data_IF_963394059016
#
_entry.id   IF_963394059016
#
_cell.length_a   1.000
_cell.length_b   1.000
_cell.length_c   1.000
_cell.angle_alpha   90.00
_cell.angle_beta   90.00
_cell.angle_gamma   90.00
#
_symmetry.space_group_name_H-M   'P 1'
#
loop_
_entity.id
_entity.type
_entity.pdbx_description
1 polymer ?
#
# COMPACT_ATOMS: atom_id res chain seq x y z
N UNK A 1 -16.55 -17.75 0.55
CA UNK A 1 -14.97 -16.62 0.16
C UNK A 1 -15.03 -14.87 0.16
N UNK A 2 -15.74 -14.48 -0.34
CA UNK A 2 -15.26 -13.11 -0.42
C UNK A 2 -15.08 -12.02 0.78
N UNK A 3 -16.47 -12.77 1.98
CA UNK A 3 -16.44 -11.88 3.32
C UNK A 3 -15.48 -11.91 3.69
N UNK A 4 -14.93 -13.14 3.85
CA UNK A 4 -13.72 -13.91 5.11
C UNK A 4 -12.33 -13.51 4.36
N UNK A 5 -12.25 -13.47 2.90
CA UNK A 5 -10.94 -12.71 2.60
C UNK A 5 -11.02 -10.95 2.99
N UNK A 6 -11.60 -10.30 2.84
CA UNK A 6 -12.28 -9.03 3.41
C UNK A 6 -11.85 -8.96 4.00
N UNK A 7 -12.49 -9.67 5.19
CA UNK A 7 -12.01 -9.23 6.56
C UNK A 7 -10.36 -9.89 7.02
N UNK A 8 -9.83 -10.30 6.24
CA UNK A 8 -8.69 -10.90 6.76
C UNK A 8 -7.84 -9.62 6.00
N UNK A 9 -8.12 -9.07 4.67
CA UNK A 9 -7.57 -7.38 4.30
C UNK A 9 -7.61 -6.48 5.66
N UNK A 10 -8.88 -6.48 6.47
CA UNK A 10 -9.16 -5.40 7.27
C UNK A 10 -8.33 -5.63 8.34
N UNK A 11 -8.09 -6.91 8.84
CA UNK A 11 -6.99 -7.51 9.92
C UNK A 11 -5.33 -6.92 9.36
N UNK A 12 -5.14 -7.52 8.14
CA UNK A 12 -3.94 -6.91 7.39
C UNK A 12 -3.59 -5.49 7.12
N UNK A 13 -4.29 -4.59 7.23
CA UNK A 13 -4.30 -3.35 7.32
C UNK A 13 -3.73 -2.70 8.60
N UNK A 14 -3.62 -3.44 10.32
CA UNK A 14 -2.69 -3.27 10.86
C UNK A 14 -1.49 -3.63 10.90
N UNK A 15 -0.84 -4.39 9.79
CA UNK A 15 0.01 -5.01 9.82
C UNK A 15 1.31 -3.60 8.97
N UNK A 16 2.36 -3.95 9.17
CA UNK A 16 3.15 -2.71 8.14
C UNK A 16 3.31 -3.00 6.51
N UNK A 17 2.95 -2.05 5.79
CA UNK A 17 3.42 -2.68 4.30
C UNK A 17 3.97 -2.21 3.54
N UNK A 18 4.94 -1.25 4.04
CA UNK A 18 6.31 -0.47 3.80
C UNK A 18 6.87 -0.02 4.87
N UNK A 19 8.18 0.22 4.82
CA UNK A 19 9.19 0.74 5.92
C UNK A 19 10.21 0.89 4.72
N UNK A 20 11.32 1.56 5.78
CA UNK A 20 13.08 1.63 6.05
C UNK A 20 13.40 0.73 7.19
N UNK A 21 13.95 -0.41 6.38
CA UNK A 21 14.72 -1.79 7.20
C UNK A 21 15.99 -2.07 7.41
N UNK A 22 16.48 -0.93 7.09
CA UNK A 22 18.13 -0.83 7.39
C UNK A 22 18.98 -1.93 7.72
N UNK A 23 19.04 -2.79 6.92
CA UNK A 23 19.98 -4.03 7.18
C UNK A 23 18.75 -4.93 7.86
N UNK A 24 17.55 -4.81 7.81
CA UNK A 24 16.71 -5.66 7.95
C UNK A 24 15.74 -5.50 9.04
N UNK A 25 16.36 -4.68 9.48
CA UNK A 25 15.55 -3.81 10.69
C UNK A 25 15.01 -2.90 10.81
N UNK A 26 14.08 -3.14 11.61
CA UNK A 26 12.74 -1.46 11.12
C UNK A 26 13.39 -0.11 11.93
N UNK A 27 12.96 0.78 11.09
CA UNK A 27 13.70 1.87 11.25
C UNK A 27 12.24 2.85 11.54
N UNK A 28 11.79 2.86 9.79
CA UNK A 28 10.04 3.33 10.17
C UNK A 28 9.18 2.66 8.97
N UNK A 29 8.18 2.65 9.42
CA UNK A 29 6.95 1.69 8.50
C UNK A 29 5.71 2.84 8.59
N UNK A 30 4.78 1.95 7.68
CA UNK A 30 3.81 2.82 7.72
C UNK A 30 2.71 1.51 7.20
N UNK A 31 1.57 1.08 8.29
CA UNK A 31 0.28 0.42 7.75
C UNK A 31 -1.16 0.86 6.89
N UNK A 32 -1.51 0.43 6.66
CA UNK A 32 -2.80 0.55 5.83
C UNK A 32 -3.34 1.95 6.14
N UNK A 33 -3.88 2.35 7.34
CA UNK A 33 -4.21 3.16 8.41
C UNK A 33 -3.80 4.45 8.22
N UNK A 34 -2.15 4.27 8.46
CA UNK A 34 -1.13 5.17 8.55
C UNK A 34 -1.18 5.89 6.97
N UNK A 35 -0.55 5.42 6.29
CA UNK A 35 -0.73 5.87 4.98
C UNK A 35 -1.43 7.03 4.47
N UNK A 36 -2.99 6.56 4.46
CA UNK A 36 -4.25 7.92 4.14
C UNK A 36 -3.56 9.08 4.78
N UNK A 37 -3.30 9.54 5.95
CA UNK A 37 -3.09 10.17 6.98
C UNK A 37 -1.74 10.58 6.69
N UNK A 38 -0.77 10.35 6.22
CA UNK A 38 0.78 10.75 6.53
C UNK A 38 1.14 10.05 8.06
N UNK A 39 0.46 9.46 8.27
CA UNK A 39 1.11 8.72 9.98
C UNK A 39 1.74 7.58 9.44
N UNK A 40 3.06 7.37 10.43
CA UNK A 40 4.08 6.46 10.29
C UNK A 40 4.19 5.85 11.86
N UNK A 41 4.77 4.78 11.83
CA UNK A 41 5.31 4.49 13.28
C UNK A 41 6.93 4.65 12.93
N UNK A 42 7.75 4.61 14.02
CA UNK A 42 9.43 4.57 14.11
C UNK A 42 9.59 3.82 15.35
N UNK A 43 10.70 3.07 14.73
CA UNK A 43 11.60 2.72 16.67
C UNK A 43 13.31 3.79 16.89
N UNK A 44 12.48 4.27 17.99
CA UNK A 44 13.55 5.09 18.15
C UNK A 44 15.04 5.19 18.53
N UNK A 45 14.95 3.57 18.91
CA UNK A 45 16.49 3.23 19.52
C UNK A 45 16.93 2.66 17.68
N UNK A 46 16.78 2.41 16.80
CA UNK A 46 17.12 1.81 15.28
C UNK A 46 17.12 3.52 14.82
N UNK A 47 16.55 4.31 14.95
CA UNK A 47 16.07 5.56 14.63
C UNK A 47 17.78 6.40 14.87
N UNK A 48 18.31 6.30 16.22
CA UNK A 48 19.79 7.18 16.37
C UNK A 48 20.73 6.63 16.33
N UNK A 49 20.51 5.29 16.41
CA UNK A 49 22.13 4.31 15.92
C UNK A 49 22.10 4.53 14.24
N UNK A 50 21.17 4.70 13.60
CA UNK A 50 20.74 4.32 11.95
C UNK A 50 21.47 5.14 11.62
N UNK A 51 22.68 5.21 10.36
CA UNK A 51 23.45 5.79 9.30
C UNK A 51 22.45 7.07 9.15
N UNK A 52 23.06 8.09 8.31
CA UNK A 52 22.56 9.66 7.90
C UNK A 52 21.98 8.98 6.90
N UNK A 53 20.69 8.45 7.19
CA UNK A 53 19.29 8.91 6.40
C UNK A 53 18.83 10.28 6.84
N UNK A 54 17.91 10.92 5.96
CA UNK A 54 17.32 12.13 5.71
C UNK A 54 17.20 12.18 7.86
N UNK A 55 17.40 12.55 9.14
CA UNK A 55 17.03 12.02 10.07
C UNK A 55 15.71 12.87 10.45
N UNK A 56 14.51 12.09 10.42
CA UNK A 56 13.13 12.63 10.96
C UNK A 56 12.89 13.53 11.93
N UNK A 57 13.58 13.80 12.57
CA UNK A 57 13.59 14.39 13.98
C UNK A 57 14.62 15.95 14.52
N UNK A 58 15.50 15.99 13.11
CA UNK A 58 16.15 17.10 14.05
C UNK A 58 15.74 18.66 13.66
N UNK A 59 15.54 19.30 14.71
CA UNK A 59 15.08 20.57 15.07
C UNK A 59 15.85 21.96 14.20
N UNK A 60 15.82 21.77 12.54
CA UNK A 60 16.01 22.45 12.15
C UNK A 60 15.73 22.43 10.64
N UNK A 61 15.08 21.25 10.22
CA UNK A 61 14.73 21.25 9.22
C UNK A 61 13.62 21.30 9.17
N UNK A 62 13.42 22.86 8.11
CA UNK A 62 11.74 23.08 8.02
C UNK A 62 10.50 22.90 7.14
N UNK A 63 11.20 21.29 6.59
CA UNK A 63 10.47 20.74 6.08
C UNK A 63 10.67 19.45 6.48
N UNK A 64 9.22 19.56 7.35
CA UNK A 64 8.94 17.72 8.02
C UNK A 64 8.94 16.86 6.66
N UNK A 65 10.34 15.67 7.05
CA UNK A 65 10.18 14.27 6.64
C UNK A 65 9.49 13.69 6.73
N UNK A 66 8.43 14.01 7.49
CA UNK A 66 6.97 13.47 7.75
C UNK A 66 6.32 13.05 6.20
N UNK A 67 6.09 11.90 6.50
CA UNK A 67 4.78 11.12 4.26
C UNK A 67 4.18 12.05 4.78
N UNK A 68 3.38 12.79 3.74
CA UNK A 68 2.78 13.33 2.79
C UNK A 68 1.08 12.50 2.97
N UNK A 69 0.29 12.82 3.24
CA UNK A 69 -1.25 12.27 3.03
C UNK A 69 -1.18 11.40 1.56
N UNK A 70 -1.68 10.66 1.62
CA UNK A 70 -2.08 9.36 0.13
C UNK A 70 -3.25 9.32 0.00
N UNK A 71 -3.73 10.08 -0.86
CA UNK A 71 -4.89 10.64 -1.46
C UNK A 71 -5.73 9.60 -1.76
N UNK A 72 -5.01 8.92 -2.86
CA UNK A 72 -5.85 7.58 -2.99
C UNK A 72 -6.23 6.49 -1.86
N UNK A 73 -5.74 6.28 -1.06
CA UNK A 73 -5.98 5.06 -0.02
C UNK A 73 -6.86 5.83 1.03
N UNK A 74 -6.75 6.88 0.85
CA UNK A 74 -8.17 7.57 1.24
C UNK A 74 -9.41 7.30 0.97
N UNK A 75 -9.44 7.51 -0.59
CA UNK A 75 -10.50 6.90 -1.52
C UNK A 75 -10.55 5.42 -1.35
N UNK A 76 -9.93 4.36 -1.41
CA UNK A 76 -9.79 3.01 -0.96
C UNK A 76 -10.49 2.67 0.44
N UNK A 77 -9.72 3.56 1.29
CA UNK A 77 -10.82 3.47 2.71
C UNK A 77 -12.34 4.21 2.82
N UNK A 78 -12.52 4.80 2.05
CA UNK A 78 -13.89 5.08 2.21
C UNK A 78 -14.45 4.33 1.41
N UNK A 79 -14.02 3.21 -0.18
CA UNK A 79 -14.73 2.35 -0.43
C UNK A 79 -14.69 0.73 0.54
N UNK A 80 -13.35 0.73 1.11
CA UNK A 80 -13.30 -0.31 1.79
C UNK A 80 -13.97 -0.85 2.99
N UNK A 81 -14.45 0.01 3.61
CA UNK A 81 -15.45 0.00 4.80
C UNK A 81 -17.06 -0.37 4.40
N UNK A 82 -17.77 0.08 3.72
CA UNK A 82 -18.89 -0.21 3.07
C UNK A 82 -18.83 -1.22 2.14
N UNK A 83 -17.98 -1.63 1.65
CA UNK A 83 -17.43 -2.87 0.71
C UNK A 83 -17.64 -4.23 1.90
N UNK A 84 -16.60 -4.34 2.62
CA UNK A 84 -16.60 -5.38 3.92
C UNK A 84 -17.82 -5.41 4.71
N UNK A 85 -19.00 -4.17 4.85
CA UNK A 85 -20.18 -4.45 6.02
C UNK A 85 -21.02 -5.21 4.90
N UNK A 86 -21.21 -4.77 3.60
CA UNK A 86 -22.35 -5.17 2.60
C UNK A 86 -21.88 -6.59 2.28
N UNK A 87 -20.34 -6.64 2.18
CA UNK A 87 -19.77 -8.53 1.77
C UNK A 87 -20.01 -9.24 3.37
N UNK A 88 -20.29 -8.58 4.91
CA UNK A 88 -20.55 -9.64 5.99
C UNK A 88 -21.74 -9.53 6.16
N UNK A 89 -22.79 -8.83 5.95
CA UNK A 89 -24.35 -8.39 5.36
C UNK A 89 -24.39 -9.32 4.70
N UNK A 90 -24.17 -9.87 3.62
CA UNK A 90 -24.27 -10.81 2.37
C UNK A 90 -24.22 -12.18 3.62
N UNK A 91 -23.00 -12.45 4.07
CA UNK A 91 -22.91 -13.69 4.90
C UNK A 91 -23.92 -13.66 5.82
N UNK A 92 -24.34 -12.78 6.41
CA UNK A 92 -25.04 -12.90 7.85
C UNK A 92 -26.67 -13.60 7.10
N UNK A 93 -26.78 -12.56 5.89
CA UNK A 93 -28.03 -12.59 5.57
C UNK A 93 -28.18 -14.37 4.97
N UNK A 94 -27.21 -15.22 5.13
CA UNK A 94 -26.96 -17.09 4.76
C UNK A 94 -27.63 -17.66 6.14
N UNK A 95 -27.74 -16.90 7.12
CA UNK A 95 -28.39 -17.17 8.55
C UNK A 95 -29.92 -16.68 8.80
N UNK A 96 -29.84 -16.16 8.26
CA UNK A 96 -31.44 -15.24 8.53
C UNK A 96 -32.29 -15.66 7.82
N UNK A 97 -33.88 -15.99 8.30
CA UNK A 97 -35.03 -16.30 7.25
C UNK A 97 -35.47 -15.01 6.15
N UNK A 98 -36.08 -15.64 5.27
CA UNK A 98 -36.37 -14.76 4.13
C UNK A 98 -37.46 -13.95 4.74
N UNK A 99 -38.31 -14.39 5.08
CA UNK A 99 -39.24 -13.19 5.56
C UNK A 99 -39.03 -12.07 6.44
N UNK A 100 -38.01 -12.33 6.99
CA UNK A 100 -37.41 -11.01 8.04
C UNK A 100 -36.74 -9.95 7.16
N UNK A 101 -36.38 -9.68 5.79
CA UNK A 101 -35.83 -9.12 5.21
C UNK A 101 -36.66 -8.00 4.85
N UNK A 102 -36.40 -6.50 4.80
CA UNK A 102 -36.91 -5.51 4.63
C UNK A 102 -37.68 -5.33 3.28
N UNK A 103 -38.58 -4.89 2.64
CA UNK A 103 -39.22 -5.16 1.45
C UNK A 103 -38.20 -4.35 0.88
N UNK A 104 -37.36 -3.67 0.82
CA UNK A 104 -35.83 -2.54 0.14
C UNK A 104 -34.82 -3.48 -0.33
N UNK A 105 -34.53 -4.21 0.60
CA UNK A 105 -33.64 -5.61 -0.23
C UNK A 105 -34.16 -6.21 -1.42
N UNK A 106 -35.14 -6.74 -1.32
CA UNK A 106 -35.56 -7.91 -2.32
C UNK A 106 -34.85 -7.48 -3.40
N UNK A 107 -35.13 -6.70 -4.34
CA UNK A 107 -34.56 -5.86 -5.16
C UNK A 107 -33.14 -6.10 -5.63
N UNK A 108 -32.10 -6.24 -4.61
CA UNK A 108 -31.10 -5.89 -4.75
C UNK A 108 -30.04 -7.31 -4.17
N UNK A 109 -30.67 -8.33 -3.66
CA UNK A 109 -30.53 -9.89 -3.00
C UNK A 109 -30.02 -10.45 -4.16
N UNK A 110 -30.67 -10.59 -5.55
CA UNK A 110 -29.77 -10.86 -6.94
C UNK A 110 -28.77 -10.56 -7.17
N UNK A 111 -28.11 -9.07 -6.95
CA UNK A 111 -27.10 -7.99 -7.58
C UNK A 111 -25.93 -8.26 -6.47
N UNK A 112 -26.21 -8.79 -5.05
CA UNK A 112 -25.54 -8.79 -3.46
C UNK A 112 -23.83 -8.86 -4.23
N UNK A 113 -23.84 -10.12 -4.78
CA UNK A 113 -22.16 -10.67 -4.97
C UNK A 113 -21.68 -9.49 -6.12
N UNK A 114 -22.65 -9.22 -7.14
CA UNK A 114 -21.92 -8.16 -8.36
C UNK A 114 -22.02 -7.11 -7.36
N UNK A 115 -22.36 -6.21 -7.22
CA UNK A 115 -21.85 -5.71 -5.88
C UNK A 115 -20.71 -5.57 -5.02
N UNK A 116 -20.48 -6.49 -4.48
CA UNK A 116 -18.96 -6.86 -4.02
C UNK A 116 -18.26 -6.94 -5.02
N UNK A 117 -18.32 -7.60 -6.28
CA UNK A 117 -17.60 -7.63 -6.74
C UNK A 117 -17.06 -6.80 -7.52
N UNK A 118 -17.80 -5.33 -7.84
CA UNK A 118 -17.72 -4.30 -8.74
C UNK A 118 -17.00 -3.46 -7.61
N UNK A 119 -17.30 -3.09 -6.39
CA UNK A 119 -16.45 -1.97 -5.39
C UNK A 119 -15.45 -2.68 -4.73
N UNK A 120 -15.18 -4.18 -4.63
CA UNK A 120 -13.83 -4.80 -4.83
C UNK A 120 -12.47 -4.73 -5.87
N UNK A 121 -13.22 -4.86 -7.11
CA UNK A 121 -12.39 -4.31 -8.41
C UNK A 121 -11.83 -2.85 -7.85
N UNK A 122 -12.51 -2.11 -7.99
CA UNK A 122 -12.70 -0.73 -7.47
C UNK A 122 -11.54 -0.33 -6.52
N UNK A 123 -11.86 -1.08 -5.36
CA UNK A 123 -10.22 -1.24 -4.31
C UNK A 123 -9.12 -2.14 -4.77
N UNK A 124 -9.36 -2.53 -5.77
CA UNK A 124 -8.12 -3.39 -6.46
C UNK A 124 -7.44 -2.46 -7.32
N UNK A 125 -8.16 -1.41 -8.20
CA UNK A 125 -7.60 -0.16 -8.66
C UNK A 125 -7.09 0.82 -8.45
N UNK A 126 -7.65 0.93 -6.89
CA UNK A 126 -7.23 1.59 -5.92
C UNK A 126 -5.22 1.45 -5.93
N UNK A 127 -5.29 0.38 -4.93
CA UNK A 127 -4.61 -0.33 -4.37
C UNK A 127 -3.44 -0.30 -5.70
N UNK A 128 -3.65 -0.91 -6.72
CA UNK A 128 -2.41 -1.24 -8.02
C UNK A 128 -1.96 0.55 -8.24
N UNK A 129 -2.84 1.11 -8.69
CA UNK A 129 -2.73 2.61 -8.86
C UNK A 129 -1.51 3.13 -7.85
N UNK A 130 -1.94 3.17 -6.50
CA UNK A 130 -1.02 2.88 -5.15
C UNK A 130 0.21 2.50 -5.05
N UNK A 131 0.45 1.22 -5.35
CA UNK A 131 1.65 0.28 -5.94
C UNK A 131 2.35 0.97 -7.09
N UNK A 132 1.99 1.82 -8.10
CA UNK A 132 2.65 2.17 -8.90
C UNK A 132 3.22 3.50 -8.60
N UNK A 133 2.07 4.44 -8.26
CA UNK A 133 2.86 5.52 -7.69
C UNK A 133 3.67 5.72 -6.63
N UNK A 134 3.59 4.49 -5.47
CA UNK A 134 4.16 4.24 -4.79
C UNK A 134 3.70 5.12 -3.19
N UNK A 135 4.10 4.53 -2.02
CA UNK A 135 4.15 5.35 -1.28
C UNK A 135 4.71 6.26 -0.59
N UNK A 136 3.95 7.49 0.17
CA UNK A 136 5.05 8.72 0.91
C UNK A 136 5.83 9.00 1.63
N UNK A 137 5.95 7.43 2.51
CA UNK A 137 6.85 7.48 3.26
C UNK A 137 8.23 6.98 2.29
N UNK A 138 7.92 6.38 0.81
CA UNK A 138 9.48 5.72 0.36
C UNK A 138 9.09 6.69 -0.48
N UNK A 139 8.34 7.58 -1.19
CA UNK A 139 8.82 8.80 -1.73
C UNK A 139 9.68 9.76 -1.44
N UNK A 140 9.29 10.20 -0.07
CA UNK A 140 10.05 10.93 0.74
C UNK A 140 11.20 10.47 1.17
N UNK A 141 11.66 9.68 1.49
CA UNK A 141 13.02 9.17 1.79
C UNK A 141 14.10 8.99 0.62
N UNK A 142 13.61 8.69 -0.24
CA UNK A 142 14.18 8.89 -1.51
C UNK A 142 14.28 10.34 -1.83
N UNK A 143 13.28 11.73 -1.96
CA UNK A 143 13.48 12.67 -2.65
C UNK A 143 14.44 13.68 -1.55
N UNK A 144 14.11 12.89 -0.21
CA UNK A 144 15.60 13.27 0.85
C UNK A 144 16.44 12.98 0.46
N UNK A 145 16.83 11.70 0.48
CA UNK A 145 18.07 11.11 0.12
C UNK A 145 18.97 12.19 -1.09
N UNK A 146 17.69 12.20 -1.91
CA UNK A 146 18.04 13.41 -3.46
C UNK A 146 18.59 14.89 -2.83
N UNK A 147 17.90 15.01 -2.21
CA UNK A 147 18.24 16.51 -2.12
C UNK A 147 19.48 16.59 -0.87
N UNK A 148 20.10 15.51 -0.25
CA UNK A 148 20.81 15.82 0.57
C UNK A 148 22.57 15.57 -0.34
N UNK A 149 22.16 14.53 -1.44
CA UNK A 149 23.21 14.55 -2.20
C UNK A 149 23.61 15.57 -3.37
N UNK A 150 22.22 16.35 -3.66
CA UNK A 150 22.50 17.36 -4.20
C UNK A 150 23.27 18.68 -3.59
N UNK A 151 22.88 19.00 -2.73
CA UNK A 151 23.39 19.99 -1.10
C UNK A 151 24.71 19.47 -1.09
N UNK A 152 25.11 18.08 -0.80
CA UNK A 152 26.45 17.85 -1.10
C UNK A 152 27.29 18.30 -1.99
N UNK A 153 26.38 17.77 -3.26
CA UNK A 153 27.18 18.72 -4.60
C UNK A 153 27.57 19.56 -4.41
N UNK A 154 26.66 20.70 -4.26
CA UNK A 154 26.98 22.01 -4.27
C UNK A 154 27.74 22.70 -3.07
N UNK A 155 28.09 22.02 -2.40
CA UNK A 155 28.91 22.46 -1.45
C UNK A 155 30.38 22.09 -2.05
N UNK A 156 30.67 20.60 -2.60
CA UNK A 156 31.74 20.12 -3.04
C UNK A 156 32.63 21.17 -3.86
N UNK A 157 31.55 21.55 -5.06
CA UNK A 157 31.33 22.33 -6.43
C UNK A 157 32.07 24.08 -6.13
N UNK A 158 31.03 24.80 -4.81
CA UNK A 158 32.02 25.68 -3.96
C UNK A 158 33.12 25.82 -3.50
N UNK A 159 33.76 24.80 -2.87
CA UNK A 159 34.41 24.30 -2.58
C UNK A 159 35.98 24.27 -3.80
N UNK A 160 35.69 23.45 -4.61
CA UNK A 160 36.76 23.55 -5.66
C UNK A 160 36.49 24.74 -6.59
N UNK A 161 35.39 25.68 -6.87
CA UNK A 161 35.67 26.75 -7.22
C UNK A 161 36.83 27.65 -6.41
N UNK A 162 36.47 27.73 -5.41
CA UNK A 162 37.25 28.49 -4.75
C UNK A 162 39.17 27.65 -4.48
N UNK A 163 38.87 26.95 -5.07
CA UNK A 163 40.44 25.73 -5.24
C UNK A 163 41.12 26.36 -6.62
N UNK A 164 40.06 26.58 -7.55
CA UNK A 164 40.54 26.79 -8.74
C UNK A 164 40.57 25.18 -9.49
N UNK A 165 40.14 24.01 -8.97
CA UNK A 165 39.68 23.31 -9.36
C UNK A 165 38.20 22.84 -10.22
N UNK A 166 37.37 23.63 -10.46
CA UNK A 166 36.67 24.06 -11.50
C UNK A 166 37.05 22.96 -12.58
N UNK A 167 35.52 21.77 -12.61
CA UNK A 167 35.50 21.06 -13.77
C UNK A 167 35.99 19.29 -14.01
N UNK A 168 36.89 19.31 -13.08
CA UNK A 168 37.09 18.05 -12.45
C UNK A 168 36.50 17.35 -11.77
N UNK A 169 35.48 16.29 -12.46
CA UNK A 169 34.54 15.60 -11.56
C UNK A 169 35.45 14.14 -10.99
N UNK A 170 35.36 14.27 -9.28
CA UNK A 170 35.77 13.37 -8.56
C UNK A 170 35.25 11.82 -8.64
N UNK A 171 35.86 10.97 -9.69
CA UNK A 171 34.92 9.96 -9.47
C UNK A 171 34.77 9.11 -8.33
N UNK A 172 35.84 9.47 -7.03
CA UNK A 172 35.20 8.95 -6.08
C UNK A 172 33.89 9.19 -5.24
N UNK A 173 33.75 10.75 -5.13
CA UNK A 173 32.50 11.31 -4.56
C UNK A 173 31.19 10.49 -5.62
N UNK A 174 31.11 10.67 -6.64
CA UNK A 174 29.95 10.46 -7.67
C UNK A 174 29.72 8.78 -7.29
N UNK A 175 30.66 7.93 -7.69
CA UNK A 175 30.36 6.80 -6.56
C UNK A 175 30.03 6.87 -5.41
N UNK A 176 30.22 7.61 -4.38
CA UNK A 176 29.84 7.83 -2.91
C UNK A 176 28.50 8.00 -3.44
N UNK A 177 27.91 8.98 -3.77
CA UNK A 177 26.50 9.32 -4.08
C UNK A 177 25.75 8.24 -4.70
N UNK A 178 26.41 7.59 -5.13
CA UNK A 178 25.37 6.46 -5.87
C UNK A 178 25.59 5.07 -4.78
N UNK A 179 26.32 5.00 -4.38
CA UNK A 179 26.71 3.89 -2.76
C UNK A 179 25.25 4.73 -2.22
N UNK A 180 25.43 5.91 -2.06
CA UNK A 180 24.17 6.21 -1.13
C UNK A 180 22.79 5.70 -1.57
N UNK A 181 22.30 6.38 -2.83
CA UNK A 181 21.12 6.23 -3.40
C UNK A 181 21.21 4.46 -3.53
N UNK A 182 21.79 3.50 -3.48
CA UNK A 182 21.57 2.41 -3.56
C UNK A 182 21.35 1.95 -2.55
N UNK A 183 22.10 2.23 -1.38
CA UNK A 183 21.85 1.96 0.16
C UNK A 183 20.49 1.86 0.49
N UNK A 184 19.64 3.38 0.61
CA UNK A 184 18.87 3.78 0.60
C UNK A 184 17.90 2.85 -0.32
N UNK A 185 17.64 2.99 -1.50
CA UNK A 185 17.05 2.01 -2.01
C UNK A 185 16.86 0.58 -1.66
N UNK A 186 17.69 -0.14 -1.10
CA UNK A 186 17.60 -1.64 -0.41
C UNK A 186 16.94 -1.39 0.69
N UNK A 187 16.82 -0.39 1.46
CA UNK A 187 16.41 -0.40 2.69
C UNK A 187 15.13 0.14 2.80
N UNK A 188 14.57 0.37 1.50
CA UNK A 188 13.19 0.83 1.33
C UNK A 188 12.68 -1.17 0.91
N UNK A 189 11.78 -1.11 1.61
CA UNK A 189 11.07 -2.57 1.72
C UNK A 189 9.51 -2.47 1.46
N UNK A 190 8.64 -3.36 0.94
CA UNK A 190 7.63 -3.33 0.45
C UNK A 190 7.52 -4.88 1.38
N UNK A 191 6.67 -5.16 2.50
CA UNK A 191 6.51 -5.95 3.68
C UNK A 191 5.33 -7.05 2.63
N UNK A 192 5.51 -8.86 3.37
CA UNK A 192 4.37 -10.11 2.75
C UNK A 192 2.87 -9.27 2.79
N UNK A 193 3.00 -8.59 3.98
CA UNK A 193 1.65 -8.01 4.15
C UNK A 193 0.77 -7.52 3.28
N UNK A 194 1.51 -6.37 2.53
CA UNK A 194 1.04 -6.18 1.39
C UNK A 194 0.45 -7.06 0.58
N UNK A 195 1.41 -7.79 -0.28
CA UNK A 195 1.24 -8.86 -0.95
C UNK A 195 0.19 -9.62 -0.93
N UNK A 196 0.04 -10.12 0.20
CA UNK A 196 -1.35 -10.82 0.74
C UNK A 196 -2.27 -9.49 0.80
N UNK A 197 -2.52 -8.75 1.22
CA UNK A 197 -4.11 -7.62 0.97
C UNK A 197 -3.88 -8.03 -0.28
N UNK A 198 -2.88 -7.73 -1.39
CA UNK A 198 -3.71 -8.11 -2.90
C UNK A 198 -3.68 -9.21 -3.56
N UNK A 199 -3.50 -10.21 -2.88
CA UNK A 199 -4.04 -11.64 -3.47
C UNK A 199 -5.26 -12.13 -2.68
N UNK A 200 -5.54 -11.86 -1.22
CA UNK A 200 -6.97 -11.71 -0.96
C UNK A 200 -7.81 -10.35 -1.96
N UNK A 201 -7.56 -9.59 -1.98
CA UNK A 201 -8.12 -8.73 -3.02
C UNK A 201 -8.27 -9.75 -4.46
N UNK A 202 -8.07 -10.39 -5.17
CA UNK A 202 -8.05 -11.44 -6.12
C UNK A 202 -8.85 -12.09 -5.68
N UNK A 203 -8.73 -12.96 -4.95
CA UNK A 203 -9.63 -14.23 -4.00
C UNK A 203 -10.82 -13.78 -3.96
N UNK A 204 -11.18 -12.60 -3.04
CA UNK A 204 -12.20 -11.73 -2.90
C UNK A 204 -12.98 -11.44 -4.09
N UNK A 205 -12.08 -10.97 -5.36
CA UNK A 205 -13.18 -10.88 -6.32
C UNK A 205 -13.62 -11.63 -7.44
N UNK A 206 -12.77 -13.20 -7.63
CA UNK A 206 -12.63 -14.22 -8.10
C UNK A 206 -14.35 -15.14 -7.21
N UNK A 207 -14.21 -14.61 -5.74
CA UNK A 207 -14.90 -15.39 -5.34
C UNK A 207 -16.29 -14.78 -5.42
N UNK A 208 -16.79 -13.16 -4.85
CA UNK A 208 -17.53 -13.00 -5.51
C UNK A 208 -18.08 -13.02 -6.62
N UNK A 209 -17.27 -12.85 -7.73
CA UNK A 209 -17.99 -12.81 -9.11
C UNK A 209 -18.49 -14.46 -9.46
N UNK A 210 -17.60 -15.21 -8.88
CA UNK A 210 -18.31 -16.75 -9.15
C UNK A 210 -19.54 -17.27 -8.24
N UNK A 211 -19.60 -16.07 -7.13
CA UNK A 211 -20.74 -16.06 -6.93
C UNK A 211 -22.19 -15.81 -7.35
N UNK A 212 -22.13 -14.56 -7.50
CA UNK A 212 -22.94 -13.97 -8.89
C UNK A 212 -23.14 -14.39 -10.43
N UNK A 213 -22.25 -14.82 -10.79
CA UNK A 213 -22.38 -15.93 -12.01
C UNK A 213 -23.03 -17.12 -11.67
N UNK A 214 -23.11 -17.84 -10.59
CA UNK A 214 -23.87 -19.04 -10.42
C UNK A 214 -25.38 -18.42 -9.90
N UNK A 215 -25.14 -17.90 -9.26
CA UNK A 215 -26.86 -16.98 -9.13
C UNK A 215 -27.56 -16.49 -9.87
N UNK A 216 -26.86 -15.73 -10.81
CA UNK A 216 -27.79 -15.45 -12.45
C UNK A 216 -27.67 -16.60 -13.40
N UNK A 217 -27.46 -17.90 -13.28
CA UNK A 217 -27.59 -18.89 -13.75
C UNK A 217 -28.84 -19.56 -13.71
N UNK A 218 -29.61 -19.44 -12.26
CA UNK A 218 -30.95 -20.01 -11.84
C UNK A 218 -30.84 -21.49 -11.65
N UNK A 219 -31.47 -22.41 -12.68
CA UNK A 219 -32.01 -23.68 -12.27
C UNK A 219 -31.18 -24.35 -13.32
N UNK A 220 -30.29 -23.76 -14.39
CA UNK A 220 -29.29 -24.37 -15.63
C UNK A 220 -28.37 -25.55 -14.51
N UNK A 221 -28.38 -26.53 -15.41
CA UNK A 221 -27.20 -27.45 -15.58
C UNK A 221 -25.63 -27.10 -14.95
N UNK A 222 -25.28 -27.88 -13.82
CA UNK A 222 -23.84 -27.41 -14.10
C UNK A 222 -22.91 -27.89 -14.88
N UNK A 223 -21.87 -26.51 -15.41
CA UNK A 223 -20.96 -26.94 -16.77
C UNK A 223 -20.77 -28.00 -16.50
N UNK A 224 -20.90 -29.01 -17.95
CA UNK A 224 -19.72 -30.25 -17.91
C UNK A 224 -18.31 -30.12 -18.29
N UNK A 225 -17.31 -30.22 -17.46
CA UNK A 225 -16.32 -30.19 -18.04
C UNK A 225 -15.76 -31.65 -18.87
N UNK A 226 -16.48 -31.59 -20.03
CA UNK A 226 -16.15 -32.72 -20.43
C UNK A 226 -14.58 -32.93 -20.77
N UNK A 227 -13.97 -33.54 -19.50
CA UNK A 227 -12.62 -33.98 -19.82
C UNK A 227 -12.35 -35.03 -21.39
N UNK A 228 -12.09 -34.72 -22.37
CA UNK A 228 -11.64 -35.64 -23.25
C UNK A 228 -10.25 -35.97 -22.71
N UNK A 229 -10.47 -37.48 -22.00
CA UNK A 229 -9.34 -38.19 -21.68
C UNK A 229 -9.26 -39.35 -22.64
#
# INVERSE_FOLDING_TARGET
MAPVALFLVFVLMFFPWVGVYPGGVADAWQYGWQAPFGGYSLDSDVAEDSPPFPKYTEKGAEKTTAPGYNVLLIFYLLVFIPTLLIALGCLALAFLPPHKLPPVAHPLLPWRWGIVAGLNLILLLFLVLQLVLGFSLVNNVLAGTDSEIAARSEKRDAARAEKGEAGIAPTKQVRQDAIMRGLTRQSLQRTIWLDLVVFLHLVALAGAGLMFWINRRGSRPAPRVDTLW
#
